data_IF_938936848479
#
_entry.id   IF_938936848479
#
_cell.length_a   1.000
_cell.length_b   1.000
_cell.length_c   1.000
_cell.angle_alpha   90.00
_cell.angle_beta   90.00
_cell.angle_gamma   90.00
#
_symmetry.space_group_name_H-M   'P 1'
#
loop_
_entity.id
_entity.type
_entity.pdbx_description
1 polymer ?
#
# COMPACT_ATOMS: atom_id res chain seq x y z
N UNK A 1 3.04 -20.11 -2.28
CA UNK A 1 2.13 -18.92 -2.42
C UNK A 1 2.46 -18.36 -0.96
N UNK A 2 3.40 -17.01 -0.75
CA UNK A 2 3.17 -16.47 0.36
C UNK A 2 2.02 -15.02 0.26
N UNK A 3 1.31 -14.88 0.96
CA UNK A 3 0.67 -13.38 0.95
C UNK A 3 0.81 -12.83 2.11
N UNK A 4 1.56 -11.75 2.03
CA UNK A 4 1.75 -10.13 3.06
C UNK A 4 0.62 -9.72 3.20
N UNK A 5 -0.51 -9.45 3.92
CA UNK A 5 -1.65 -8.77 4.13
C UNK A 5 -1.47 -7.94 5.60
N UNK A 6 -1.12 -8.22 6.49
CA UNK A 6 -1.32 -7.57 7.83
C UNK A 6 -0.52 -5.99 7.64
N UNK A 7 -1.53 -5.43 8.01
CA UNK A 7 -0.69 -3.95 8.14
C UNK A 7 -2.44 -2.84 8.48
N UNK A 8 -1.90 -1.73 9.35
CA UNK A 8 -2.67 -0.63 9.73
C UNK A 8 -2.09 0.54 9.16
N UNK A 9 -2.99 1.63 9.21
CA UNK A 9 -2.68 3.02 8.81
C UNK A 9 -3.15 4.26 10.06
N UNK A 10 -3.03 5.08 10.22
CA UNK A 10 -3.90 6.20 11.32
C UNK A 10 -3.96 7.70 10.33
N UNK A 11 -4.89 7.71 10.75
CA UNK A 11 -5.56 9.24 9.96
C UNK A 11 -5.51 10.29 10.70
N UNK A 12 -4.18 10.96 11.31
CA UNK A 12 -3.76 11.93 11.76
C UNK A 12 -3.34 12.51 11.51
N UNK A 13 -2.40 13.70 12.19
CA UNK A 13 -1.03 14.11 11.86
C UNK A 13 0.01 13.66 12.56
N UNK A 14 1.28 13.43 12.20
CA UNK A 14 2.51 12.84 12.82
C UNK A 14 2.65 13.27 13.97
N UNK A 15 2.97 14.48 14.08
CA UNK A 15 3.03 14.74 15.57
C UNK A 15 2.02 14.48 16.53
N UNK A 16 1.10 14.18 16.22
CA UNK A 16 -0.19 14.00 17.03
C UNK A 16 -0.09 12.64 17.61
N UNK A 17 0.22 11.74 16.70
CA UNK A 17 0.23 10.24 16.82
C UNK A 17 1.48 9.55 18.01
N UNK A 18 0.85 9.49 18.57
CA UNK A 18 2.00 8.83 19.59
C UNK A 18 2.63 7.89 19.12
N UNK A 19 4.49 8.52 19.70
CA UNK A 19 5.51 7.54 18.77
C UNK A 19 5.17 6.06 18.46
N UNK A 20 4.74 5.48 19.59
CA UNK A 20 4.72 4.04 19.74
C UNK A 20 3.70 3.24 18.66
N UNK A 21 2.62 4.36 18.51
CA UNK A 21 2.07 3.62 17.68
C UNK A 21 2.83 3.97 15.89
N UNK A 22 3.17 5.11 15.30
CA UNK A 22 4.06 5.41 14.33
C UNK A 22 5.12 4.37 13.97
N UNK A 23 5.70 3.67 14.93
CA UNK A 23 6.59 2.81 15.11
C UNK A 23 5.79 1.60 15.24
N UNK A 24 5.05 0.97 15.66
CA UNK A 24 4.34 -0.30 15.46
C UNK A 24 4.12 -0.39 13.96
N UNK A 25 3.25 0.86 13.47
CA UNK A 25 3.13 0.94 12.28
C UNK A 25 4.44 0.32 11.27
N UNK A 26 5.12 0.97 11.20
CA UNK A 26 6.48 0.79 10.73
C UNK A 26 7.36 -0.77 10.48
N UNK A 27 7.21 -1.12 12.00
CA UNK A 27 7.59 -2.87 12.39
C UNK A 27 6.47 -3.49 11.68
N UNK A 28 4.79 -3.66 11.69
CA UNK A 28 4.37 -4.22 11.19
C UNK A 28 4.19 -4.19 9.70
N UNK A 29 3.67 -2.71 9.03
CA UNK A 29 4.25 -2.93 7.80
C UNK A 29 5.25 -3.05 7.00
N UNK A 30 6.23 -3.15 7.10
CA UNK A 30 7.63 -2.89 6.66
C UNK A 30 8.83 -4.59 7.45
N UNK A 31 9.19 -4.13 8.88
CA UNK A 31 10.12 -5.10 9.33
C UNK A 31 8.95 -6.24 9.31
N UNK A 32 8.23 -6.50 9.67
CA UNK A 32 7.34 -8.00 9.42
C UNK A 32 7.11 -8.99 8.13
N UNK A 33 6.58 -8.05 7.01
CA UNK A 33 6.62 -8.18 5.68
C UNK A 33 8.17 -8.19 4.75
N UNK A 34 9.08 -7.45 5.17
CA UNK A 34 10.47 -7.75 4.65
C UNK A 34 10.89 -9.63 5.59
N UNK A 35 11.28 -9.38 6.73
CA UNK A 35 10.85 -10.42 7.08
C UNK A 35 10.34 -12.13 6.99
N UNK A 36 9.35 -11.77 6.94
CA UNK A 36 8.41 -13.04 6.44
C UNK A 36 9.01 -13.53 4.98
N UNK A 37 9.17 -12.51 3.90
CA UNK A 37 9.87 -12.73 2.77
C UNK A 37 10.76 -13.10 2.68
N UNK A 38 11.65 -12.82 3.63
CA UNK A 38 13.27 -13.19 3.81
C UNK A 38 13.14 -14.77 4.42
N UNK A 39 12.31 -14.74 5.23
CA UNK A 39 12.35 -16.22 6.13
C UNK A 39 11.89 -17.09 5.27
N UNK A 40 11.11 -17.19 3.97
CA UNK A 40 10.31 -17.45 2.99
C UNK A 40 10.68 -18.10 1.93
N UNK A 41 12.02 -17.48 1.02
CA UNK A 41 12.62 -17.73 0.09
C UNK A 41 13.38 -18.59 0.20
N UNK A 42 13.63 -18.97 1.25
CA UNK A 42 14.93 -20.01 1.48
C UNK A 42 13.82 -21.78 0.74
N UNK A 43 12.76 -21.62 1.31
CA UNK A 43 11.60 -22.52 0.62
C UNK A 43 11.08 -22.79 -0.15
N UNK A 44 11.27 -21.79 -0.75
CA UNK A 44 10.50 -21.51 -2.17
C UNK A 44 11.26 -22.12 -3.35
N UNK A 45 10.32 -22.79 -4.48
CA UNK A 45 10.80 -23.46 -5.76
C UNK A 45 10.09 -22.40 -6.77
N UNK A 46 10.67 -22.67 -7.74
CA UNK A 46 10.56 -22.43 -9.45
C UNK A 46 9.01 -22.22 -9.30
N UNK A 47 8.51 -21.11 -9.77
CA UNK A 47 7.02 -21.16 -10.05
C UNK A 47 6.66 -20.42 -8.62
N UNK A 48 6.78 -20.44 -7.85
CA UNK A 48 6.36 -19.35 -6.36
C UNK A 48 6.26 -18.05 -6.69
N UNK A 49 5.27 -18.03 -5.75
CA UNK A 49 4.92 -16.04 -5.48
C UNK A 49 4.38 -15.88 -4.04
N UNK A 50 5.45 -14.58 -4.08
CA UNK A 50 4.45 -13.72 -2.99
C UNK A 50 3.83 -12.59 -3.59
N UNK A 51 3.08 -12.22 -2.60
CA UNK A 51 2.14 -10.90 -2.87
C UNK A 51 2.00 -10.14 -1.51
N UNK A 52 2.37 -9.07 -2.04
CA UNK A 52 2.50 -8.08 -1.02
C UNK A 52 1.75 -6.63 -0.80
N UNK A 53 0.88 -6.60 -0.29
CA UNK A 53 -0.32 -5.43 -0.08
C UNK A 53 0.24 -4.27 0.60
N UNK A 54 0.19 -3.63 -0.78
CA UNK A 54 0.63 -2.27 -0.75
C UNK A 54 -0.20 -1.36 -0.66
N UNK A 55 -0.28 0.08 -1.12
CA UNK A 55 -1.32 0.81 -1.40
C UNK A 55 -1.20 1.77 -2.82
N UNK A 56 -1.94 2.95 -3.09
CA UNK A 56 -1.94 3.72 -4.02
C UNK A 56 -0.99 4.79 -3.51
N UNK A 57 -1.34 5.07 -2.04
CA UNK A 57 -0.47 6.18 -0.82
C UNK A 57 0.97 6.03 -1.31
N UNK A 58 1.36 4.60 -1.45
CA UNK A 58 2.60 4.36 -1.82
C UNK A 58 3.31 5.48 -2.93
N UNK A 59 2.69 5.85 -3.92
CA UNK A 59 3.05 6.82 -4.74
C UNK A 59 2.81 8.34 -5.03
N UNK A 60 3.05 8.30 -3.05
CA UNK A 60 2.77 9.92 -2.99
C UNK A 60 3.42 10.51 -1.91
N UNK A 61 3.58 11.29 -1.22
CA UNK A 61 3.37 11.74 0.12
C UNK A 61 2.34 12.19 0.48
N UNK A 62 1.58 11.72 1.24
CA UNK A 62 0.17 12.12 1.93
C UNK A 62 -0.13 12.57 3.00
N UNK A 63 0.17 14.29 3.50
CA UNK A 63 -0.05 14.81 4.66
C UNK A 63 -1.13 14.59 5.36
N UNK A 64 -1.45 13.94 6.71
CA UNK A 64 -1.63 13.48 7.68
C UNK A 64 -1.89 11.93 7.67
N UNK A 65 -1.57 11.48 6.58
CA UNK A 65 -1.18 9.39 6.53
C UNK A 65 -0.20 9.55 5.97
N UNK A 66 1.00 10.54 6.65
CA UNK A 66 2.20 10.44 6.04
C UNK A 66 3.26 8.64 6.39
N UNK A 67 2.82 8.12 7.97
CA UNK A 67 3.59 7.42 8.28
C UNK A 67 3.27 5.91 7.32
N UNK A 68 2.02 5.86 7.29
CA UNK A 68 1.17 4.56 6.38
C UNK A 68 1.77 5.16 4.85
N UNK A 69 1.78 6.51 4.38
CA UNK A 69 2.21 6.26 2.72
C UNK A 69 3.11 5.79 2.53
N UNK A 70 4.62 6.20 3.31
CA UNK A 70 5.47 6.02 3.43
C UNK A 70 6.19 4.47 3.50
N UNK A 71 5.34 3.77 4.97
CA UNK A 71 5.39 2.41 5.11
C UNK A 71 4.72 1.71 3.48
N UNK A 72 3.86 1.83 3.19
CA UNK A 72 3.62 1.25 2.08
C UNK A 72 4.01 1.74 0.59
N UNK A 73 5.20 2.72 0.79
CA UNK A 73 6.45 3.27 -0.75
C UNK A 73 7.67 2.10 0.04
N UNK A 74 7.66 1.83 0.96
CA UNK A 74 8.48 0.81 1.47
C UNK A 74 8.35 -0.25 0.54
N UNK A 75 6.96 -0.72 0.75
CA UNK A 75 6.57 -2.47 0.64
C UNK A 75 6.18 -2.48 -1.09
N UNK A 76 6.32 -0.94 -1.62
CA UNK A 76 5.96 -1.14 -3.10
C UNK A 76 7.83 -1.09 -3.59
N UNK A 77 8.41 -0.36 -3.51
CA UNK A 77 9.73 -0.33 -3.80
C UNK A 77 10.41 -1.91 -3.34
N UNK A 78 10.33 -1.85 -2.41
CA UNK A 78 10.57 -3.48 -1.43
C UNK A 78 10.08 -4.79 -2.50
N UNK A 79 9.42 -4.98 -2.69
CA UNK A 79 8.22 -6.11 -3.42
C UNK A 79 9.04 -5.97 -5.20
N UNK A 80 9.20 -4.83 -5.77
CA UNK A 80 9.69 -4.31 -7.22
C UNK A 80 11.33 -4.84 -7.34
N UNK A 81 11.81 -4.41 -6.49
CA UNK A 81 13.67 -5.02 -6.25
C UNK A 81 13.56 -6.36 -6.27
N UNK A 82 12.64 -6.78 -5.23
CA UNK A 82 12.92 -8.20 -4.70
C UNK A 82 12.23 -9.27 -5.99
N UNK A 83 11.50 -8.43 -6.52
CA UNK A 83 11.28 -9.11 -8.00
C UNK A 83 11.93 -9.41 -8.98
N UNK A 84 12.88 -8.70 -8.84
CA UNK A 84 14.02 -8.51 -9.98
C UNK A 84 15.19 -9.22 -9.54
N UNK A 85 15.43 -9.39 -8.36
CA UNK A 85 16.24 -10.22 -7.54
C UNK A 85 16.11 -11.71 -7.55
N UNK A 86 15.03 -12.15 -7.59
CA UNK A 86 14.61 -13.82 -7.55
C UNK A 86 14.10 -14.16 -9.03
N UNK A 87 14.34 -13.25 -10.13
CA UNK A 87 14.21 -13.54 -11.43
C UNK A 87 14.78 -14.90 -12.17
N UNK A 88 16.36 -14.75 -11.51
CA UNK A 88 16.77 -15.99 -11.63
C UNK A 88 16.23 -17.28 -10.73
N UNK A 89 15.83 -17.34 -10.21
CA UNK A 89 15.07 -18.30 -9.50
C UNK A 89 13.56 -19.04 -9.99
N UNK A 90 12.92 -18.03 -10.59
CA UNK A 90 11.72 -18.03 -11.11
C UNK A 90 10.30 -17.86 -10.12
N UNK A 91 10.78 -16.82 -9.02
CA UNK A 91 9.66 -16.76 -8.51
C UNK A 91 9.59 -15.27 -8.18
N UNK A 92 8.58 -15.13 -8.81
CA UNK A 92 7.99 -13.74 -9.00
C UNK A 92 7.13 -12.97 -7.61
N UNK A 93 7.49 -11.75 -7.90
CA UNK A 93 7.30 -10.91 -6.18
C UNK A 93 5.97 -10.14 -7.45
N UNK A 94 4.95 -9.74 -6.24
CA UNK A 94 3.97 -8.61 -6.58
C UNK A 94 3.27 -7.43 -5.49
N UNK A 95 3.56 -6.33 -5.91
CA UNK A 95 2.99 -5.40 -4.75
C UNK A 95 1.45 -5.38 -5.32
N UNK A 96 0.51 -5.54 -4.54
CA UNK A 96 -1.03 -5.30 -4.70
C UNK A 96 -0.73 -3.47 -4.15
N UNK A 97 -1.19 -2.55 -5.15
CA UNK A 97 -1.95 -1.31 -4.72
C UNK A 97 -3.63 -0.79 -4.77
N UNK A 98 -4.21 -1.43 -3.40
CA UNK A 98 -5.65 -1.10 -3.32
C UNK A 98 -5.04 0.25 -3.17
N UNK A 99 -7.05 0.84 -3.85
CA UNK A 99 -7.47 2.53 -3.54
C UNK A 99 -8.50 2.18 -2.45
N UNK A 100 -9.20 2.81 -1.87
CA UNK A 100 -10.35 2.65 -0.67
C UNK A 100 -10.80 1.67 -1.08
N UNK A 101 -10.69 0.72 -0.04
CA UNK A 101 -11.34 -0.57 -0.11
C UNK A 101 -12.57 -0.77 1.16
N UNK A 102 -13.32 -1.46 1.03
CA UNK A 102 -14.33 -1.51 1.76
C UNK A 102 -13.78 -2.80 3.05
N UNK A 103 -13.00 -2.40 4.23
CA UNK A 103 -12.80 -3.48 5.00
C UNK A 103 -12.79 -2.33 6.34
N UNK A 104 -12.57 -3.19 7.68
CA UNK A 104 -12.05 -3.53 8.73
C UNK A 104 -10.76 -2.13 9.08
N UNK A 105 -10.09 -1.83 8.15
CA UNK A 105 -8.95 -0.96 7.65
C UNK A 105 -9.68 0.46 8.45
N UNK A 106 -10.43 1.02 8.33
CA UNK A 106 -11.29 2.09 8.47
C UNK A 106 -11.31 2.66 10.06
N UNK A 107 -11.56 0.94 10.99
CA UNK A 107 -11.93 0.75 11.98
C UNK A 107 -10.99 1.15 12.93
N UNK A 108 -9.67 1.02 12.55
CA UNK A 108 -7.92 1.41 12.96
C UNK A 108 -7.64 2.44 12.18
N UNK A 109 -8.19 3.06 11.18
CA UNK A 109 -7.38 4.28 10.54
C UNK A 109 -8.17 5.70 11.24
N UNK A 110 -9.15 5.34 11.45
CA UNK A 110 -10.16 6.74 11.56
C UNK A 110 -9.67 6.69 13.31
N UNK A 111 -9.07 7.96 13.71
CA UNK A 111 -8.69 8.03 15.03
C UNK A 111 -10.02 8.81 15.68
N UNK A 112 -10.58 9.69 15.33
CA UNK A 112 -11.83 10.64 15.79
C UNK A 112 -12.76 10.79 14.45
N UNK A 113 -13.34 9.71 15.38
CA UNK A 113 -15.07 10.10 14.34
C UNK A 113 -15.95 11.02 14.26
N UNK A 114 -15.72 11.95 15.24
CA UNK A 114 -16.54 13.62 14.84
C UNK A 114 -15.69 14.36 14.33
N UNK A 115 -14.63 14.21 14.43
CA UNK A 115 -13.48 15.34 13.24
C UNK A 115 -12.41 14.87 12.40
N UNK A 116 -12.98 13.85 11.56
CA UNK A 116 -12.10 12.96 10.51
C UNK A 116 -11.56 13.48 9.82
N UNK A 117 -10.18 13.30 9.89
CA UNK A 117 -8.92 13.57 9.07
C UNK A 117 -9.53 14.19 7.16
N UNK A 118 -9.63 12.57 7.12
CA UNK A 118 -9.87 12.24 5.91
C UNK A 118 -12.10 12.09 5.76
N UNK A 119 -12.24 12.96 4.62
CA UNK A 119 -13.77 13.61 5.12
C UNK A 119 -14.17 13.21 3.48
N UNK A 120 -13.25 12.89 2.44
CA UNK A 120 -14.11 12.55 0.71
C UNK A 120 -12.93 11.04 0.22
N UNK A 121 -13.76 10.19 0.45
CA UNK A 121 -13.11 8.62 -0.20
C UNK A 121 -13.34 9.17 -2.09
N UNK A 122 -12.61 9.69 -3.03
CA UNK A 122 -12.76 9.67 -4.48
C UNK A 122 -13.48 8.27 -5.01
N UNK A 123 -13.05 7.68 -4.90
CA UNK A 123 -13.86 5.84 -5.12
C UNK A 123 -13.28 5.01 -4.16
N UNK A 124 -14.73 4.33 -3.81
CA UNK A 124 -14.49 2.92 -2.90
C UNK A 124 -14.50 1.50 -3.44
N UNK A 125 -14.12 0.53 -3.19
CA UNK A 125 -13.98 -0.68 -4.11
C UNK A 125 -14.12 -1.98 -3.20
N UNK A 126 -15.05 -3.30 -3.69
CA UNK A 126 -14.99 -4.33 -2.98
C UNK A 126 -14.12 -4.90 -2.80
N UNK A 127 -13.46 -5.81 -1.76
CA UNK A 127 -12.35 -6.18 -1.80
C UNK A 127 -12.28 -7.50 -2.84
N UNK A 128 -13.58 -8.39 -2.71
CA UNK A 128 -13.50 -9.40 -4.10
C UNK A 128 -12.95 -8.53 -5.35
N UNK A 129 -13.21 -7.39 -5.73
CA UNK A 129 -12.59 -7.29 -6.89
C UNK A 129 -11.36 -6.79 -6.98
N UNK A 130 -11.20 -6.61 -5.98
CA UNK A 130 -9.21 -5.80 -6.12
C UNK A 130 -8.59 -7.68 -6.29
N UNK A 131 -9.24 -8.28 -4.77
CA UNK A 131 -8.49 -9.93 -4.86
C UNK A 131 -8.61 -10.63 -6.24
N UNK A 132 -9.67 -10.40 -7.14
CA UNK A 132 -9.72 -10.87 -8.42
C UNK A 132 -9.29 -10.39 -9.52
N UNK A 133 -8.80 -9.07 -9.10
CA UNK A 133 -7.84 -8.29 -10.26
C UNK A 133 -6.18 -9.09 -9.58
N UNK A 134 -5.45 -8.63 -8.40
CA UNK A 134 -4.53 -9.06 -7.98
C UNK A 134 -4.32 -10.74 -8.64
N UNK A 135 -5.07 -11.35 -8.30
CA UNK A 135 -5.38 -13.23 -8.97
C UNK A 135 -4.91 -13.13 -9.98
N UNK A 136 -5.76 -12.01 -11.43
CA UNK A 136 -5.33 -12.56 -12.28
C UNK A 136 -3.78 -11.69 -12.94
N UNK A 137 -3.83 -10.57 -12.54
CA UNK A 137 -2.56 -9.93 -12.49
C UNK A 137 -1.07 -10.89 -11.95
N UNK A 138 -1.07 -11.72 -10.88
CA UNK A 138 0.12 -12.28 -10.41
C UNK A 138 0.13 -13.70 -11.49
N UNK A 139 -1.07 -14.33 -11.70
CA UNK A 139 -0.72 -15.17 -13.14
C UNK A 139 -0.45 -14.88 -14.27
N UNK A 140 -0.27 -13.24 -14.57
CA UNK A 140 0.41 -12.87 -15.86
C UNK A 140 1.82 -12.39 -15.72
N UNK A 141 2.13 -12.67 -14.48
CA UNK A 141 3.64 -12.26 -13.90
C UNK A 141 4.61 -11.10 -13.79
N UNK A 142 2.79 -10.18 -13.53
CA UNK A 142 3.06 -8.93 -12.93
C UNK A 142 3.48 -7.94 -12.07
N UNK A 143 4.52 -7.18 -12.16
CA UNK A 143 5.11 -6.60 -10.28
C UNK A 143 4.23 -5.80 -9.62
N UNK A 144 3.37 -5.42 -10.43
CA UNK A 144 2.40 -4.80 -9.45
C UNK A 144 0.90 -4.86 -9.82
N UNK A 145 -0.31 -4.71 -9.33
CA UNK A 145 -1.66 -4.99 -9.65
C UNK A 145 -2.10 -3.42 -9.16
N UNK A 146 -3.37 -3.10 -9.66
CA UNK A 146 -4.32 -1.58 -9.76
C UNK A 146 -5.70 -2.53 -10.34
N UNK A 147 -6.26 -1.87 -9.44
CA UNK A 147 -7.67 -2.16 -9.47
C UNK A 147 -8.31 -0.70 -9.80
N UNK A 148 -9.72 -0.34 -10.75
CA UNK A 148 -9.83 0.30 -10.74
C UNK A 148 -9.45 1.65 -11.96
N UNK A 149 -10.41 2.75 -12.49
CA UNK A 149 -9.50 3.32 -13.17
C UNK A 149 -8.82 4.82 -12.30
N UNK A 150 -9.35 5.31 -11.42
CA UNK A 150 -9.18 6.73 -10.21
C UNK A 150 -7.97 6.05 -9.93
N UNK A 151 -7.44 4.40 -9.43
CA UNK A 151 -6.50 4.19 -8.79
C UNK A 151 -4.93 4.05 -10.04
N UNK A 152 -5.68 3.55 -10.91
CA UNK A 152 -4.88 3.90 -12.61
C UNK A 152 -4.35 5.19 -13.02
N UNK A 153 -4.91 6.18 -13.18
CA UNK A 153 -4.87 7.40 -13.51
C UNK A 153 -4.13 8.24 -12.44
N UNK A 154 -4.59 8.12 -10.74
CA UNK A 154 -3.75 8.70 -9.88
C UNK A 154 -2.35 8.32 -9.74
N UNK A 155 -2.39 6.84 -10.17
CA UNK A 155 -0.84 6.31 -10.03
C UNK A 155 0.19 6.31 -11.23
N UNK A 156 -0.61 7.11 -12.00
CA UNK A 156 0.28 7.80 -13.56
C UNK A 156 0.72 9.01 -13.46
N UNK A 157 -0.41 10.13 -12.72
CA UNK A 157 -0.69 11.24 -12.72
C UNK A 157 0.66 11.47 -11.69
N UNK A 158 0.83 11.04 -10.54
CA UNK A 158 1.96 11.65 -9.57
C UNK A 158 2.87 11.49 -10.09
N UNK A 159 3.55 10.38 -11.09
CA UNK A 159 4.27 10.12 -11.05
C UNK A 159 4.86 11.76 -12.32
N UNK A 160 4.66 12.29 -12.80
CA UNK A 160 4.86 13.37 -13.58
C UNK A 160 4.37 15.21 -13.09
N UNK A 161 3.70 14.96 -11.72
CA UNK A 161 2.61 16.35 -10.86
C UNK A 161 4.11 16.38 -10.09
N UNK A 162 4.38 17.63 -9.73
CA UNK A 162 5.17 17.73 -9.11
C UNK A 162 4.67 17.21 -7.21
N UNK A 163 5.59 16.90 -6.44
CA UNK A 163 4.34 16.73 -5.35
C UNK A 163 4.07 17.92 -4.25
N UNK A 164 4.19 18.78 -4.25
CA UNK A 164 3.61 19.78 -3.52
C UNK A 164 2.62 20.28 -4.13
N UNK A 165 1.88 20.10 -5.43
CA UNK A 165 0.80 20.55 -5.97
C UNK A 165 0.17 19.33 -6.16
N UNK A 166 0.13 17.97 -5.76
CA UNK A 166 -0.32 16.77 -5.43
C UNK A 166 -0.98 16.66 -3.59
N UNK A 167 0.39 17.42 -2.94
CA UNK A 167 -0.16 17.80 -1.12
C UNK A 167 -1.34 18.46 -1.39
N UNK A 168 -1.20 19.76 -2.28
CA UNK A 168 -1.85 20.80 -1.90
C UNK A 168 -3.53 20.44 -2.41
N UNK A 169 -3.40 19.78 -3.49
CA UNK A 169 -5.05 18.77 -4.30
C UNK A 169 -5.66 17.95 -2.94
N UNK A 170 -4.52 17.24 -2.28
CA UNK A 170 -5.29 16.33 -0.94
C UNK A 170 -5.46 17.08 -0.10
N UNK A 171 -5.26 17.82 0.38
CA UNK A 171 -5.69 18.68 1.55
C UNK A 171 -7.02 19.95 0.98
N UNK A 172 -6.97 20.67 0.09
CA UNK A 172 -7.74 21.00 -0.64
C UNK A 172 -9.23 20.24 -0.75
N UNK A 173 -8.86 18.56 -1.12
CA UNK A 173 -10.20 17.83 -1.21
C UNK A 173 -10.74 17.62 0.36
N UNK A 174 -10.16 17.23 1.20
CA UNK A 174 -9.93 16.97 2.72
C UNK A 174 -10.46 18.32 3.23
N UNK A 175 -10.25 19.45 3.02
CA UNK A 175 -10.59 20.86 3.63
C UNK A 175 -10.19 21.07 5.01
N UNK A 176 -8.35 20.84 4.56
CA UNK A 176 -7.54 20.94 5.79
C UNK A 176 -6.88 22.00 5.37
#
# INVERSE_FOLDING_TARGET
LLVNCSGYGKFQAACETPLAQNLNMVDLNCEALMAMCQLTIPYMHAGAQIINIASVAACQPVPYIGVYAASKAFVLSYSRSLNRELDDKDISVMAVCPFWTKTEFFDHAVVNEEKPVVKKYAAMYEPQQIVARAWRDAKRGKDVSKYGFVARAQMALVKILPHGLIMDIWLSQQKL
#
